data_IF_199681845728
#
_entry.id   IF_199681845728
#
_cell.length_a   1.000
_cell.length_b   1.000
_cell.length_c   1.000
_cell.angle_alpha   90.00
_cell.angle_beta   90.00
_cell.angle_gamma   90.00
#
_symmetry.space_group_name_H-M   'P 1'
#
loop_
_entity.id
_entity.type
_entity.pdbx_description
1 polymer ?
#
# COMPACT_ATOMS: atom_id res chain seq x y z
N UNK A 1 0.87 1.37 82.85
CA UNK A 1 0.60 2.14 81.66
C UNK A 1 2.01 1.36 80.84
N UNK A 2 1.22 0.18 80.43
CA UNK A 2 2.39 -1.01 79.18
C UNK A 2 1.17 -1.57 78.01
N UNK A 3 1.65 -0.96 76.69
CA UNK A 3 0.68 -1.26 75.55
C UNK A 3 0.55 -2.86 74.84
N UNK A 4 -0.79 -3.19 74.43
CA UNK A 4 -1.15 -3.71 73.74
C UNK A 4 -0.59 -4.04 71.99
N UNK A 5 0.13 -4.40 71.84
CA UNK A 5 0.55 -4.90 70.33
C UNK A 5 -1.23 -5.78 69.62
N UNK A 6 -1.92 -4.93 68.24
CA UNK A 6 -2.60 -5.48 67.37
C UNK A 6 -1.59 -6.09 66.37
N UNK A 7 -1.70 -7.12 65.68
CA UNK A 7 -0.85 -7.83 64.65
C UNK A 7 -2.16 -6.88 63.32
N UNK A 8 -1.62 -6.50 62.42
CA UNK A 8 -2.63 -5.97 61.29
C UNK A 8 -1.59 -6.42 59.84
N UNK A 9 -2.53 -7.84 59.51
CA UNK A 9 -2.03 -8.26 58.43
C UNK A 9 -2.84 -7.33 57.33
N UNK A 10 -1.61 -7.03 56.01
CA UNK A 10 -2.04 -5.74 55.11
C UNK A 10 -2.13 -7.04 53.78
N UNK A 11 -3.64 -7.22 53.20
CA UNK A 11 -3.82 -7.88 52.14
C UNK A 11 -3.67 -6.60 51.01
N UNK A 12 -2.54 -6.76 49.87
CA UNK A 12 -2.23 -6.39 48.67
C UNK A 12 -3.16 -6.89 47.42
N UNK A 13 -4.27 -6.28 47.23
CA UNK A 13 -5.29 -6.69 46.22
C UNK A 13 -4.22 -6.01 45.14
N UNK A 14 -3.49 -6.57 44.09
CA UNK A 14 -2.71 -5.99 42.86
C UNK A 14 -3.90 -5.69 41.86
N UNK A 15 -4.92 -4.59 41.36
CA UNK A 15 -5.44 -4.04 40.87
C UNK A 15 -4.72 -3.73 39.39
N UNK A 16 -4.97 -4.87 38.20
CA UNK A 16 -4.16 -5.10 36.75
C UNK A 16 -5.00 -3.49 36.12
N UNK A 17 -4.45 -2.68 36.30
CA UNK A 17 -5.06 -1.70 35.52
C UNK A 17 -4.80 -2.40 33.45
N UNK A 18 -6.06 -3.08 33.30
CA UNK A 18 -6.18 -3.08 31.95
C UNK A 18 -6.67 -1.18 31.12
N UNK A 19 -5.17 -1.82 30.52
CA UNK A 19 -5.65 -0.48 29.66
C UNK A 19 -6.86 -0.76 28.81
N UNK A 20 -7.80 -0.05 28.40
CA UNK A 20 -8.96 0.05 27.43
C UNK A 20 -8.31 0.72 26.65
N UNK A 21 -7.15 0.92 25.73
CA UNK A 21 -6.95 1.45 24.60
C UNK A 21 -8.45 2.23 24.14
N UNK A 22 -8.81 3.60 24.48
CA UNK A 22 -9.92 4.14 23.80
C UNK A 22 -9.75 3.81 22.00
N UNK A 23 -10.55 3.31 21.85
CA UNK A 23 -10.69 3.81 19.95
C UNK A 23 -11.31 4.39 20.61
N UNK A 24 -10.07 5.89 19.82
CA UNK A 24 -11.08 6.60 18.98
C UNK A 24 -11.39 6.07 17.44
N UNK A 25 -12.12 6.85 17.01
CA UNK A 25 -13.01 6.16 15.58
C UNK A 25 -11.69 6.49 14.65
N UNK A 26 -10.99 5.56 13.90
CA UNK A 26 -10.16 5.44 13.14
C UNK A 26 -10.48 6.53 12.03
N UNK A 27 -9.75 7.20 11.44
CA UNK A 27 -9.43 7.81 10.16
C UNK A 27 -9.07 7.32 9.06
N UNK A 28 -9.84 6.95 7.82
CA UNK A 28 -9.65 6.52 5.97
C UNK A 28 -9.46 7.66 5.69
N UNK A 29 -8.44 7.73 5.14
CA UNK A 29 -7.78 8.38 3.99
C UNK A 29 -7.47 8.07 2.62
N UNK A 30 -8.19 8.94 2.06
CA UNK A 30 -8.52 8.89 0.76
C UNK A 30 -8.36 9.75 -0.53
N UNK A 31 -7.37 9.60 -1.40
CA UNK A 31 -7.55 10.68 -2.74
C UNK A 31 -8.65 10.91 -3.40
N UNK A 32 -9.16 12.25 -3.21
CA UNK A 32 -10.35 12.07 -4.35
C UNK A 32 -10.61 13.58 -4.98
N UNK A 33 -11.05 13.26 -6.74
CA UNK A 33 -11.11 14.37 -7.67
C UNK A 33 -11.90 15.69 -7.23
N UNK A 34 -11.20 16.69 -7.41
CA UNK A 34 -10.12 16.60 -8.80
C UNK A 34 -8.68 16.56 -7.73
N UNK A 35 -8.11 17.22 -6.89
CA UNK A 35 -7.07 17.55 -6.46
C UNK A 35 -7.28 17.42 -4.60
N UNK A 36 -8.17 16.46 -4.30
CA UNK A 36 -7.57 16.43 -2.49
C UNK A 36 -7.59 15.16 -1.96
N UNK A 37 -7.86 15.23 -0.74
CA UNK A 37 -7.20 14.10 0.28
C UNK A 37 -8.47 14.23 0.95
N UNK A 38 -9.96 13.01 1.38
CA UNK A 38 -10.83 13.09 2.06
C UNK A 38 -9.91 12.16 3.08
N UNK A 39 -10.76 12.89 4.48
CA UNK A 39 -10.72 12.25 5.67
C UNK A 39 -11.33 11.81 6.10
N UNK A 40 -11.64 10.83 6.22
CA UNK A 40 -13.51 9.57 6.79
C UNK A 40 -13.14 9.10 8.03
N UNK A 41 -14.57 9.38 8.71
CA UNK A 41 -14.44 8.65 10.00
C UNK A 41 -14.80 7.51 9.68
N UNK A 42 -13.97 6.54 10.36
CA UNK A 42 -14.26 4.57 9.89
C UNK A 42 -15.15 3.93 10.65
N UNK A 43 -15.92 4.80 11.27
CA UNK A 43 -17.38 4.47 12.31
C UNK A 43 -18.26 4.96 11.34
N UNK A 44 -18.81 6.13 11.49
CA UNK A 44 -19.55 6.63 10.57
C UNK A 44 -19.67 6.78 8.81
N UNK A 45 -18.37 6.94 8.42
CA UNK A 45 -18.94 6.85 6.85
C UNK A 45 -18.59 8.63 6.68
N UNK A 46 -18.52 9.21 7.02
CA UNK A 46 -19.25 10.82 7.06
C UNK A 46 -17.51 11.46 6.91
N UNK A 47 -17.32 12.43 5.61
CA UNK A 47 -16.23 12.89 5.58
C UNK A 47 -16.00 13.88 6.60
N UNK A 48 -15.21 14.07 7.32
CA UNK A 48 -14.51 14.90 8.64
C UNK A 48 -13.83 16.09 8.12
N UNK A 49 -13.03 15.72 6.89
CA UNK A 49 -12.07 16.93 6.51
C UNK A 49 -12.00 16.51 5.05
N UNK A 50 -11.31 17.90 4.62
CA UNK A 50 -10.69 17.65 2.87
C UNK A 50 -9.16 18.92 2.82
N UNK A 51 -8.71 17.98 2.39
CA UNK A 51 -6.77 19.03 2.53
C UNK A 51 -6.95 19.19 0.85
N UNK A 52 -7.25 19.97 0.42
CA UNK A 52 -7.08 20.16 -0.80
C UNK A 52 -4.69 20.24 -1.27
N UNK A 53 -4.95 19.42 -2.65
CA UNK A 53 -3.50 19.44 -2.30
C UNK A 53 -3.34 20.30 -3.64
N UNK A 54 -1.94 20.83 -3.47
CA UNK A 54 -1.39 21.89 -4.86
C UNK A 54 -0.98 21.83 -6.36
N UNK A 55 -0.40 20.26 -6.29
CA UNK A 55 0.19 19.85 -7.50
C UNK A 55 -0.47 18.51 -8.07
N UNK A 56 -2.07 18.76 -7.42
CA UNK A 56 -3.17 18.25 -8.36
C UNK A 56 -3.05 16.83 -7.96
N UNK A 57 -4.03 16.00 -9.03
CA UNK A 57 -4.66 15.00 -8.91
C UNK A 57 -3.41 13.81 -8.34
N UNK A 58 -4.08 12.64 -6.89
CA UNK A 58 -3.80 12.09 -5.97
C UNK A 58 -3.57 10.59 -7.10
N UNK A 59 -2.41 9.92 -6.95
CA UNK A 59 -2.09 8.58 -7.46
C UNK A 59 -1.77 7.79 -6.61
N UNK A 60 -1.08 8.33 -5.40
CA UNK A 60 -0.72 6.87 -4.30
C UNK A 60 -0.40 8.25 -3.37
N UNK A 61 -0.57 7.12 -2.11
CA UNK A 61 -0.40 7.39 -0.56
C UNK A 61 0.30 6.38 -0.03
N UNK A 62 1.41 6.48 0.95
CA UNK A 62 1.92 6.29 1.64
C UNK A 62 2.42 7.09 3.13
N UNK A 63 2.88 6.02 3.79
CA UNK A 63 3.06 6.39 5.30
C UNK A 63 4.94 6.78 5.45
N UNK A 64 5.16 7.69 5.99
CA UNK A 64 6.51 7.27 6.43
C UNK A 64 6.82 6.25 7.50
N UNK A 65 8.14 5.75 7.29
CA UNK A 65 8.26 4.47 7.98
C UNK A 65 8.33 4.87 9.86
N UNK A 66 7.90 6.08 10.42
CA UNK A 66 7.12 6.37 11.78
C UNK A 66 5.85 6.53 11.90
N UNK A 67 5.23 6.91 10.96
CA UNK A 67 3.81 6.39 10.37
C UNK A 67 3.15 8.03 10.87
N UNK A 68 4.19 9.12 11.29
CA UNK A 68 3.77 10.29 11.22
C UNK A 68 3.40 11.51 9.86
N UNK A 69 3.73 11.27 8.72
CA UNK A 69 3.46 11.67 7.83
C UNK A 69 2.94 10.64 6.41
N UNK A 70 1.86 11.41 5.78
CA UNK A 70 1.65 10.70 4.60
C UNK A 70 2.63 11.29 3.30
N UNK A 71 2.89 10.89 2.58
CA UNK A 71 3.43 11.19 1.02
C UNK A 71 2.67 10.88 0.25
N UNK A 72 2.07 11.98 -0.77
CA UNK A 72 1.04 11.93 -1.65
C UNK A 72 1.95 12.46 -3.06
N UNK A 73 1.74 11.29 -4.08
CA UNK A 73 1.99 11.41 -5.31
C UNK A 73 0.96 11.87 -6.01
N UNK A 74 1.59 12.93 -6.89
CA UNK A 74 0.34 13.63 -7.92
C UNK A 74 0.52 13.29 -9.27
N UNK A 75 -0.62 13.51 -10.34
CA UNK A 75 -0.08 13.38 -11.57
C UNK A 75 0.00 14.56 -12.51
N UNK A 76 -0.74 15.62 -11.63
CA UNK A 76 -1.22 16.80 -12.68
C UNK A 76 0.29 17.41 -13.14
N UNK A 77 1.18 18.06 -12.12
CA UNK A 77 2.45 18.26 -11.96
C UNK A 77 4.04 17.45 -11.67
N UNK A 78 3.56 16.22 -11.40
CA UNK A 78 4.47 14.81 -10.90
C UNK A 78 5.03 15.51 -9.78
N UNK A 79 4.23 15.46 -8.99
CA UNK A 79 3.92 16.48 -7.81
C UNK A 79 4.40 15.22 -6.72
N UNK A 80 4.76 15.42 -5.06
CA UNK A 80 4.78 14.93 -4.37
C UNK A 80 4.16 15.86 -3.21
N UNK A 81 3.82 15.68 -2.42
CA UNK A 81 2.94 16.25 -1.58
C UNK A 81 3.39 15.93 0.02
N UNK A 82 3.41 16.22 1.50
CA UNK A 82 3.43 15.55 2.51
C UNK A 82 2.57 16.37 2.99
N UNK A 83 2.01 15.63 4.02
CA UNK A 83 0.73 15.99 4.89
C UNK A 83 1.49 15.15 6.47
N UNK A 84 1.31 16.19 7.61
CA UNK A 84 0.94 15.25 8.73
C UNK A 84 0.16 14.50 8.91
N UNK A 85 0.53 13.41 9.22
CA UNK A 85 -0.77 12.17 9.71
C UNK A 85 -1.87 13.15 10.82
N UNK A 86 -1.25 13.39 12.07
CA UNK A 86 -2.52 13.80 13.11
C UNK A 86 -3.07 15.09 12.70
N UNK A 87 -2.59 15.90 12.52
CA UNK A 87 -2.90 17.38 11.96
C UNK A 87 -3.78 17.45 10.70
N UNK A 88 -3.40 16.46 9.91
CA UNK A 88 -4.11 16.36 8.64
C UNK A 88 -3.30 17.59 7.47
N UNK A 89 -2.62 18.73 7.90
CA UNK A 89 -1.98 19.97 7.71
C UNK A 89 -0.69 19.36 6.23
N UNK A 90 -0.94 19.96 4.77
CA UNK A 90 0.50 19.91 4.09
C UNK A 90 1.30 20.59 4.76
N UNK A 91 2.60 19.95 5.00
CA UNK A 91 3.62 20.19 5.58
C UNK A 91 4.95 20.44 4.03
N UNK A 92 4.76 20.02 2.92
CA UNK A 92 5.49 20.01 2.07
C UNK A 92 4.63 19.96 0.46
N UNK A 93 4.82 20.71 -0.73
CA UNK A 93 4.28 20.46 -1.88
C UNK A 93 5.59 21.32 -3.04
N UNK A 94 5.89 19.77 -3.35
CA UNK A 94 6.89 19.98 -4.60
C UNK A 94 5.86 19.46 -5.73
N UNK A 95 6.86 20.25 -7.00
CA UNK A 95 6.30 20.21 -8.35
C UNK A 95 7.71 20.07 -9.46
N UNK A 96 8.06 18.42 -9.63
CA UNK A 96 9.22 18.21 -10.30
C UNK A 96 9.05 18.71 -11.63
N UNK A 97 7.59 18.92 -12.02
CA UNK A 97 7.77 19.35 -13.79
C UNK A 97 7.89 21.36 -13.87
N UNK A 98 8.68 21.61 -14.77
CA UNK A 98 8.85 23.03 -14.88
C UNK A 98 8.44 23.45 -16.17
N UNK A 99 8.53 24.53 -16.88
CA UNK A 99 7.92 24.87 -18.32
C UNK A 99 8.65 24.26 -19.89
N UNK A 100 9.96 23.19 -19.33
CA UNK A 100 11.00 23.05 -20.52
C UNK A 100 10.80 21.05 -19.91
N UNK A 101 11.11 20.76 -18.40
CA UNK A 101 10.74 19.44 -17.80
C UNK A 101 9.68 18.78 -17.56
N UNK A 102 9.32 18.06 -17.64
CA UNK A 102 8.26 17.30 -16.93
C UNK A 102 9.29 15.63 -16.46
N UNK A 103 8.41 15.59 -15.48
CA UNK A 103 8.78 14.14 -14.85
C UNK A 103 7.23 13.15 -15.06
N UNK A 104 7.47 11.78 -15.71
CA UNK A 104 6.15 11.26 -15.35
C UNK A 104 6.75 9.69 -14.74
N UNK A 105 6.59 9.20 -13.66
CA UNK A 105 7.02 8.40 -12.92
C UNK A 105 5.49 7.79 -12.35
N UNK A 106 5.64 6.53 -12.38
CA UNK A 106 4.43 5.26 -11.65
C UNK A 106 4.86 4.82 -10.96
N UNK A 107 5.78 4.58 -9.99
CA UNK A 107 5.33 4.41 -8.89
C UNK A 107 6.73 5.52 -7.56
N UNK A 108 6.63 5.55 -6.80
CA UNK A 108 7.27 6.22 -5.20
C UNK A 108 7.57 5.70 -3.95
N UNK A 109 8.55 5.96 -3.42
CA UNK A 109 8.97 5.05 -1.95
C UNK A 109 9.60 6.53 -0.94
N UNK A 110 9.15 7.04 -0.30
CA UNK A 110 9.91 7.84 0.80
C UNK A 110 11.28 7.18 1.58
N UNK A 111 12.19 7.62 1.76
CA UNK A 111 13.28 7.18 2.59
C UNK A 111 12.95 7.37 4.05
N UNK A 112 13.60 6.58 4.81
CA UNK A 112 13.38 6.36 6.32
C UNK A 112 13.35 7.33 7.11
N UNK A 113 14.26 7.93 6.36
CA UNK A 113 14.71 9.75 7.31
C UNK A 113 13.65 10.81 6.65
N UNK A 114 13.15 10.56 5.54
CA UNK A 114 12.04 11.61 4.98
C UNK A 114 12.81 12.31 4.59
N UNK A 115 14.29 12.08 4.26
CA UNK A 115 14.90 13.55 2.86
C UNK A 115 14.46 13.21 1.48
N UNK A 116 14.39 12.22 1.19
CA UNK A 116 14.66 11.89 0.28
C UNK A 116 13.24 11.48 -0.50
N UNK A 117 13.09 10.92 -1.57
CA UNK A 117 11.62 10.22 -2.27
C UNK A 117 12.32 9.46 -3.47
N UNK A 118 12.54 8.15 -3.72
CA UNK A 118 12.68 7.52 -4.43
C UNK A 118 11.61 7.01 -5.48
N UNK A 119 11.74 7.65 -6.64
CA UNK A 119 10.52 7.34 -7.70
C UNK A 119 11.35 6.30 -9.19
N UNK A 120 10.64 5.70 -9.62
CA UNK A 120 10.41 5.14 -11.07
C UNK A 120 9.83 5.70 -12.43
N UNK A 121 10.28 5.95 -13.16
CA UNK A 121 9.51 6.88 -14.12
C UNK A 121 10.60 7.04 -15.30
N UNK A 122 10.34 8.47 -16.09
CA UNK A 122 10.89 8.94 -17.26
C UNK A 122 10.71 10.50 -17.04
N UNK A 123 12.17 11.00 -17.36
CA UNK A 123 12.04 12.82 -18.08
C UNK A 123 11.17 12.74 -19.40
N UNK A 124 10.66 13.65 -19.60
CA UNK A 124 10.67 14.47 -20.64
C UNK A 124 10.68 15.86 -21.06
N UNK A 125 11.83 16.21 -21.89
CA UNK A 125 12.05 17.68 -22.31
C UNK A 125 10.86 18.03 -23.41
N UNK A 126 10.27 19.13 -22.86
CA UNK A 126 9.12 19.87 -23.74
C UNK A 126 10.05 21.00 -24.03
N UNK A 127 10.40 20.76 -25.49
CA UNK A 127 10.63 21.80 -26.78
C UNK A 127 9.25 22.41 -27.16
N UNK A 128 10.22 23.47 -28.03
CA UNK A 128 8.81 24.38 -28.71
C UNK A 128 7.70 23.66 -29.46
N UNK A 129 8.39 22.47 -30.05
CA UNK A 129 7.38 21.78 -31.31
C UNK A 129 7.21 20.40 -31.19
N UNK A 130 8.27 19.67 -30.19
CA UNK A 130 8.30 18.00 -29.68
C UNK A 130 8.62 17.80 -28.36
N UNK A 131 8.25 16.87 -27.80
CA UNK A 131 8.64 16.05 -26.68
C UNK A 131 9.55 15.46 -26.34
N UNK A 132 10.64 15.35 -26.13
CA UNK A 132 11.64 14.05 -26.17
C UNK A 132 11.79 13.38 -24.88
N UNK A 133 11.20 12.01 -24.90
CA UNK A 133 11.06 11.42 -23.93
C UNK A 133 12.37 10.43 -23.73
N UNK A 134 12.77 10.59 -22.25
CA UNK A 134 14.20 10.01 -22.19
C UNK A 134 13.42 8.47 -21.34
N UNK A 135 14.80 7.42 -21.48
CA UNK A 135 14.59 6.22 -20.77
C UNK A 135 13.95 6.46 -19.21
N UNK A 136 13.31 5.08 -19.22
CA UNK A 136 13.09 4.89 -17.99
C UNK A 136 14.04 4.56 -16.68
N UNK A 137 14.25 5.24 -15.38
CA UNK A 137 15.25 5.66 -14.48
C UNK A 137 14.59 5.26 -13.33
N UNK A 138 15.61 5.07 -12.20
CA UNK A 138 15.45 5.11 -10.97
C UNK A 138 15.97 6.60 -10.72
N UNK A 139 15.22 7.25 -10.08
CA UNK A 139 15.32 9.23 -9.62
C UNK A 139 15.35 9.02 -8.25
N UNK A 140 16.75 9.81 -7.64
CA UNK A 140 16.43 9.84 -6.61
C UNK A 140 15.25 11.38 -6.16
N UNK A 141 15.00 12.04 -5.54
CA UNK A 141 14.01 13.13 -5.25
C UNK A 141 15.01 13.67 -3.68
N UNK A 142 15.55 15.28 -3.90
CA UNK A 142 15.73 15.51 -2.23
C UNK A 142 14.29 16.46 -2.40
N UNK A 143 13.60 16.24 -1.16
CA UNK A 143 12.58 16.89 -0.70
C UNK A 143 12.68 18.24 -0.41
N UNK A 144 13.46 18.28 0.30
CA UNK A 144 14.03 19.87 0.44
C UNK A 144 14.18 21.05 -0.41
N UNK A 145 15.38 20.37 -1.59
CA UNK A 145 15.22 21.50 -2.87
C UNK A 145 14.25 21.22 -4.10
N UNK A 146 13.22 20.23 -4.26
CA UNK A 146 12.28 19.73 -4.90
C UNK A 146 13.24 19.41 -6.18
N UNK A 147 14.66 18.60 -6.18
CA UNK A 147 15.08 18.43 -7.24
C UNK A 147 15.27 17.10 -7.01
N UNK A 148 15.36 16.22 -8.81
CA UNK A 148 15.69 15.40 -9.15
C UNK A 148 17.53 15.14 -8.92
N UNK A 149 17.99 14.38 -7.71
CA UNK A 149 19.70 15.09 -7.59
C UNK A 149 20.37 13.43 -7.89
N UNK A 150 19.44 12.35 -8.56
CA UNK A 150 20.29 11.23 -8.79
C UNK A 150 19.41 11.05 -10.02
N UNK A 151 19.28 10.30 -11.36
CA UNK A 151 19.22 9.22 -12.26
C UNK A 151 19.65 8.36 -12.77
N UNK A 152 19.20 7.40 -12.88
CA UNK A 152 20.18 5.97 -13.39
C UNK A 152 18.96 5.06 -14.29
N UNK A 153 19.10 5.22 -15.66
CA UNK A 153 18.62 4.21 -16.74
C UNK A 153 18.46 2.97 -16.29
N UNK A 154 17.26 2.05 -16.43
CA UNK A 154 16.99 0.86 -16.11
C UNK A 154 17.60 0.04 -17.56
N UNK A 155 18.20 -0.88 -16.79
CA UNK A 155 18.80 -1.64 -18.24
C UNK A 155 17.28 -1.92 -18.57
N UNK A 156 17.85 -2.07 -20.23
CA UNK A 156 17.71 -3.43 -20.94
C UNK A 156 16.84 -4.71 -20.57
N UNK A 157 17.69 -5.59 -19.57
CA UNK A 157 17.55 -6.77 -19.27
C UNK A 157 16.19 -6.57 -17.88
N UNK A 158 16.28 -5.55 -17.41
CA UNK A 158 14.99 -5.21 -16.57
C UNK A 158 14.25 -4.72 -16.68
N UNK A 159 13.92 -4.47 -17.99
CA UNK A 159 12.80 -3.72 -18.76
C UNK A 159 11.74 -2.87 -18.41
N UNK A 160 10.80 -1.69 -18.89
CA UNK A 160 10.36 -0.72 -17.95
C UNK A 160 9.59 -0.90 -17.07
N UNK A 161 9.59 -0.06 -16.02
CA UNK A 161 8.55 -0.46 -14.94
C UNK A 161 6.79 -0.48 -15.60
N UNK A 162 6.69 -1.69 -14.58
CA UNK A 162 4.89 -1.65 -15.13
C UNK A 162 4.10 -0.53 -14.62
N UNK A 163 2.85 -0.54 -15.19
CA UNK A 163 1.87 0.85 -14.45
C UNK A 163 1.56 0.58 -13.09
N UNK A 164 2.00 1.32 -12.25
CA UNK A 164 1.89 1.30 -10.96
C UNK A 164 3.08 0.61 -10.14
N UNK A 165 3.93 0.56 -10.63
CA UNK A 165 5.52 -0.09 -10.13
C UNK A 165 5.25 0.27 -8.29
N UNK A 166 4.86 -0.97 -7.68
CA UNK A 166 5.35 -0.70 -6.15
C UNK A 166 6.99 -1.27 -5.83
N UNK A 167 7.25 -0.07 -4.83
CA UNK A 167 8.22 0.27 -4.14
C UNK A 167 8.43 0.32 -2.97
N UNK A 168 9.43 -0.94 -2.00
CA UNK A 168 9.39 -0.26 -1.00
C UNK A 168 11.11 -0.05 -0.55
N UNK A 169 11.70 0.60 0.21
CA UNK A 169 12.89 0.59 1.12
C UNK A 169 13.20 -0.29 2.34
N UNK A 170 14.31 -0.73 2.56
CA UNK A 170 14.34 -1.56 3.37
C UNK A 170 14.50 -0.27 4.83
N UNK A 171 14.43 -0.70 5.94
CA UNK A 171 14.66 0.03 7.22
C UNK A 171 16.05 1.10 7.21
N UNK A 172 17.09 0.49 6.67
CA UNK A 172 18.14 0.79 6.81
C UNK A 172 18.65 1.91 5.90
N UNK A 173 17.14 2.09 5.37
CA UNK A 173 17.63 3.12 3.81
C UNK A 173 18.34 2.92 2.91
N UNK A 174 18.83 1.25 2.75
CA UNK A 174 20.42 1.49 2.15
C UNK A 174 20.11 0.81 0.54
N UNK A 175 18.56 -0.22 0.98
CA UNK A 175 18.19 -1.03 -0.37
C UNK A 175 16.65 -0.67 -0.67
N UNK A 176 16.61 -0.30 -1.59
CA UNK A 176 15.85 0.05 -2.76
C UNK A 176 14.67 -1.58 -3.22
N UNK A 177 14.01 -1.90 -3.05
CA UNK A 177 13.03 -3.06 -3.95
C UNK A 177 12.02 -2.47 -4.64
N UNK A 178 11.98 -3.12 -5.75
CA UNK A 178 11.10 -2.81 -7.39
C UNK A 178 10.46 -4.37 -7.43
N UNK A 179 8.86 -4.12 -7.48
CA UNK A 179 8.33 -5.28 -7.07
C UNK A 179 7.19 -4.94 -8.76
N UNK A 180 7.79 -5.83 -9.48
CA UNK A 180 7.29 -6.07 -10.51
C UNK A 180 7.38 -7.41 -11.02
N UNK A 181 7.65 -7.90 -13.07
CA UNK A 181 7.70 -9.50 -12.74
C UNK A 181 9.30 -10.09 -12.38
N UNK A 182 9.99 -9.90 -11.50
CA UNK A 182 11.19 -9.65 -10.55
C UNK A 182 10.92 -9.08 -9.77
N UNK A 183 11.91 -9.09 -8.56
CA UNK A 183 12.11 -8.23 -7.37
C UNK A 183 13.71 -7.87 -7.67
N UNK A 184 13.45 -6.27 -8.05
CA UNK A 184 15.02 -6.22 -8.51
C UNK A 184 15.47 -5.28 -6.75
N UNK A 185 16.64 -6.02 -6.33
CA UNK A 185 17.79 -5.26 -5.39
C UNK A 185 18.47 -4.05 -5.76
N UNK A 186 18.09 -3.11 -5.43
CA UNK A 186 18.85 -1.86 -5.64
C UNK A 186 19.32 -1.21 -5.10
N UNK A 187 20.39 -1.00 -4.68
CA UNK A 187 21.12 -0.01 -3.86
C UNK A 187 20.80 1.22 -4.14
N UNK A 188 20.84 2.38 -3.20
CA UNK A 188 20.25 3.79 -2.77
C UNK A 188 21.07 4.92 -3.30
N UNK A 189 22.61 4.25 -2.90
CA UNK A 189 23.36 5.32 -3.14
C UNK A 189 23.55 5.38 -4.61
N UNK A 190 24.16 4.40 -5.68
CA UNK A 190 24.31 4.67 -6.83
C UNK A 190 23.34 4.06 -8.07
N UNK A 191 21.58 3.21 -7.48
CA UNK A 191 21.06 2.70 -8.12
C UNK A 191 21.69 1.16 -8.95
N UNK A 192 22.75 0.36 -8.27
CA UNK A 192 22.98 -0.50 -9.23
C UNK A 192 22.07 -1.79 -8.88
N UNK A 193 21.90 -2.90 -9.77
CA UNK A 193 21.15 -3.35 -9.76
C UNK A 193 21.68 -4.75 -8.79
N UNK A 194 21.87 -4.66 -7.58
CA UNK A 194 22.58 -5.76 -6.48
C UNK A 194 22.28 -7.31 -6.83
N UNK A 195 20.60 -7.84 -6.52
CA UNK A 195 20.56 -8.73 -6.93
C UNK A 195 19.09 -8.96 -7.56
N UNK A 196 18.74 -10.13 -7.96
CA UNK A 196 17.44 -9.83 -9.03
C UNK A 196 16.92 -11.04 -8.39
N UNK A 197 15.66 -10.90 -7.28
CA UNK A 197 15.15 -12.08 -6.91
C UNK A 197 13.74 -12.37 -7.84
N UNK A 198 14.77 -13.22 -8.54
CA UNK A 198 14.03 -13.89 -10.11
C UNK A 198 12.53 -14.81 -9.19
N UNK A 199 11.52 -14.55 -9.35
CA UNK A 199 10.38 -14.33 -8.36
C UNK A 199 10.23 -16.34 -9.58
N UNK A 200 10.29 -16.65 -10.74
CA UNK A 200 10.51 -17.65 -11.91
C UNK A 200 12.35 -18.54 -10.96
N UNK A 201 11.52 -19.24 -10.03
CA UNK A 201 12.75 -20.29 -9.87
C UNK A 201 12.03 -22.02 -9.91
N UNK A 202 12.56 -23.08 -10.72
CA UNK A 202 12.19 -23.89 -11.51
C UNK A 202 10.94 -25.10 -10.29
N UNK A 203 10.75 -24.83 -8.76
CA UNK A 203 9.52 -25.42 -8.06
C UNK A 203 8.50 -24.59 -8.79
N UNK A 204 8.72 -23.31 -8.78
CA UNK A 204 7.52 -22.34 -9.22
C UNK A 204 7.70 -21.59 -10.33
N UNK A 205 6.87 -21.50 -11.15
CA UNK A 205 6.79 -20.42 -12.23
C UNK A 205 6.11 -19.76 -12.79
N UNK A 206 6.68 -18.52 -12.87
CA UNK A 206 6.45 -17.16 -13.58
C UNK A 206 5.19 -16.28 -12.79
N UNK A 207 5.97 -15.37 -11.79
CA UNK A 207 4.56 -14.23 -11.36
C UNK A 207 4.70 -13.92 -12.74
N UNK A 208 3.14 -13.07 -11.94
CA UNK A 208 2.28 -11.93 -12.62
C UNK A 208 1.46 -10.62 -11.56
N UNK A 209 1.86 -9.83 -11.58
CA UNK A 209 1.02 -8.54 -10.84
C UNK A 209 1.31 -9.07 -8.86
N UNK A 210 2.76 -8.89 -9.30
CA UNK A 210 2.92 -8.74 -6.87
C UNK A 210 2.29 -7.91 -6.60
N UNK A 211 1.00 -8.10 -6.03
CA UNK A 211 0.63 -7.13 -5.12
C UNK A 211 0.97 -7.23 -3.90
N UNK A 212 1.56 -6.00 -3.20
CA UNK A 212 1.84 -6.04 -1.61
C UNK A 212 0.68 -5.65 -0.75
N UNK A 213 0.53 -5.98 0.36
CA UNK A 213 -0.63 -5.65 1.13
C UNK A 213 -0.81 -4.02 1.45
N UNK A 214 -2.30 -4.27 1.98
CA UNK A 214 -2.07 -2.97 2.25
C UNK A 214 -0.87 -1.63 3.39
N UNK A 215 -0.86 -0.55 3.04
CA UNK A 215 0.24 0.20 3.40
C UNK A 215 0.28 -0.25 5.19
N UNK A 216 -0.80 -0.16 5.67
CA UNK A 216 -0.57 -0.85 7.41
C UNK A 216 0.15 -1.58 7.23
N UNK A 217 0.11 -2.61 7.01
CA UNK A 217 0.77 -3.94 7.21
C UNK A 217 2.11 -3.65 7.35
N UNK A 218 2.86 -3.29 5.97
CA UNK A 218 4.06 -2.37 6.28
C UNK A 218 4.46 -1.67 7.72
N UNK A 219 3.25 -0.84 8.29
CA UNK A 219 3.75 0.01 9.60
C UNK A 219 3.79 -1.20 10.64
N UNK A 220 3.11 -2.38 10.66
CA UNK A 220 3.13 -2.84 11.73
C UNK A 220 4.38 -3.91 11.90
N UNK A 221 4.59 -4.45 10.85
CA UNK A 221 6.04 -5.09 10.85
C UNK A 221 6.83 -4.78 9.84
N UNK A 222 7.58 -3.97 9.94
CA UNK A 222 8.72 -2.89 9.32
C UNK A 222 9.44 -3.85 8.29
N UNK A 223 9.69 -4.01 7.15
CA UNK A 223 10.66 -4.74 6.28
C UNK A 223 9.95 -6.06 6.22
N UNK A 224 8.72 -6.39 6.46
CA UNK A 224 8.05 -7.60 6.24
C UNK A 224 6.88 -7.43 5.55
N UNK A 225 6.55 -8.00 4.35
CA UNK A 225 5.48 -8.11 3.37
C UNK A 225 4.80 -9.26 3.49
N UNK A 226 3.37 -9.29 4.12
CA UNK A 226 2.83 -10.63 3.72
C UNK A 226 1.64 -10.58 2.59
N UNK A 227 1.16 -10.74 0.76
CA UNK A 227 0.14 -10.35 0.59
C UNK A 227 0.31 -12.13 -0.17
N UNK A 228 -0.80 -11.91 -1.03
CA UNK A 228 -1.43 -12.95 -2.40
C UNK A 228 -0.28 -12.51 -3.53
N UNK A 229 0.29 -13.39 -4.00
CA UNK A 229 0.98 -13.63 -5.08
C UNK A 229 0.82 -14.61 -6.01
N UNK A 230 0.61 -14.32 -7.23
CA UNK A 230 0.25 -15.22 -8.31
C UNK A 230 1.11 -15.55 -9.10
N UNK A 231 1.66 -16.87 -9.36
CA UNK A 231 2.41 -17.33 -10.40
C UNK A 231 1.89 -18.21 -11.35
N UNK A 232 2.58 -18.36 -12.37
CA UNK A 232 2.33 -18.70 -14.22
C UNK A 232 3.14 -19.61 -14.55
N UNK A 233 3.22 -21.08 -14.93
CA UNK A 233 3.90 -22.02 -15.59
C UNK A 233 4.63 -21.03 -17.04
N UNK A 234 6.13 -21.07 -17.46
CA UNK A 234 6.97 -20.71 -18.74
C UNK A 234 6.13 -21.19 -19.70
N UNK A 235 5.88 -22.50 -19.63
CA UNK A 235 5.63 -23.61 -20.34
C UNK A 235 4.47 -23.81 -20.64
N UNK A 236 3.41 -23.89 -19.83
CA UNK A 236 1.78 -23.73 -19.82
C UNK A 236 0.93 -22.67 -19.75
N UNK A 237 1.50 -22.37 -19.33
CA UNK A 237 0.70 -21.29 -18.68
C UNK A 237 -0.21 -20.52 -18.03
N UNK A 238 0.24 -21.96 -16.92
CA UNK A 238 -1.51 -22.14 -15.93
C UNK A 238 -0.93 -21.22 -14.70
N UNK A 239 -2.01 -20.70 -14.00
CA UNK A 239 -1.36 -19.38 -13.00
C UNK A 239 -2.41 -20.29 -11.79
N UNK A 240 -1.20 -20.19 -10.63
CA UNK A 240 -1.71 -20.26 -9.26
C UNK A 240 -1.42 -19.12 -8.32
N UNK A 241 -2.12 -19.30 -7.72
CA UNK A 241 -2.12 -18.26 -6.71
C UNK A 241 -1.41 -18.59 -4.99
N UNK A 242 -1.38 -18.10 -3.73
CA UNK A 242 -0.83 -18.09 -2.72
C UNK A 242 -0.13 -17.04 -2.06
N UNK A 243 -0.06 -17.12 -0.70
CA UNK A 243 0.59 -16.41 0.20
C UNK A 243 2.19 -16.50 0.25
N UNK A 244 2.73 -15.39 -0.08
CA UNK A 244 3.80 -14.87 0.36
C UNK A 244 4.52 -14.32 1.02
N UNK A 245 5.62 -14.18 1.32
CA UNK A 245 6.21 -13.32 2.75
C UNK A 245 7.69 -13.00 2.66
N UNK A 246 7.45 -11.85 2.67
CA UNK A 246 8.91 -11.23 1.78
C UNK A 246 9.52 -10.67 3.27
N UNK A 247 10.89 -10.92 3.72
CA UNK A 247 11.73 -9.86 4.45
C UNK A 247 12.77 -9.75 3.81
N UNK A 248 12.63 -7.92 3.90
CA UNK A 248 13.15 -6.76 2.95
C UNK A 248 14.84 -6.75 3.76
N UNK A 249 14.69 -7.03 5.37
CA UNK A 249 16.29 -7.22 5.74
C UNK A 249 16.79 -8.39 5.94
N UNK A 250 16.14 -9.62 5.73
CA UNK A 250 17.00 -11.14 5.40
C UNK A 250 16.90 -11.52 3.53
N UNK A 251 16.28 -10.51 3.09
CA UNK A 251 16.35 -10.56 1.57
C UNK A 251 15.52 -11.98 0.87
N UNK A 252 14.71 -12.53 2.18
CA UNK A 252 14.44 -14.09 1.69
C UNK A 252 12.81 -13.49 1.22
N UNK A 253 12.26 -14.65 0.29
CA UNK A 253 10.94 -14.45 -0.10
C UNK A 253 10.42 -16.40 0.45
N UNK A 254 9.38 -16.50 0.88
CA UNK A 254 8.64 -17.56 0.88
C UNK A 254 7.07 -17.66 0.30
N UNK A 255 6.98 -18.59 -0.30
CA UNK A 255 5.72 -18.69 -1.35
C UNK A 255 5.41 -20.14 -0.83
N UNK A 256 4.01 -19.69 -0.40
CA UNK A 256 3.41 -21.12 -0.45
C UNK A 256 1.60 -21.40 -1.67
N UNK A 257 2.05 -21.91 -2.32
CA UNK A 257 1.02 -22.19 -3.08
C UNK A 257 -0.10 -22.33 -2.08
N UNK A 258 -1.67 -22.38 -2.86
CA UNK A 258 -3.30 -22.60 -2.20
C UNK A 258 -3.86 -23.09 -3.46
N UNK A 259 -4.00 -22.48 -4.59
CA UNK A 259 -4.86 -22.85 -5.59
C UNK A 259 -4.97 -22.17 -7.12
N UNK A 260 -5.24 -22.92 -7.99
CA UNK A 260 -5.65 -21.72 -9.41
C UNK A 260 -5.99 -20.63 -9.05
N UNK A 261 -4.92 -19.81 -9.82
CA UNK A 261 -5.10 -18.26 -9.72
C UNK A 261 -6.77 -17.81 -10.47
N UNK A 262 -7.55 -16.63 -10.11
CA UNK A 262 -8.38 -15.96 -10.26
C UNK A 262 -7.80 -15.41 -12.19
N UNK A 263 -8.91 -14.61 -12.50
CA UNK A 263 -8.20 -13.88 -13.88
C UNK A 263 -7.93 -12.33 -13.13
N UNK A 264 -8.25 -11.86 -11.81
CA UNK A 264 -7.71 -10.88 -11.41
C UNK A 264 -7.92 -11.14 -9.46
N UNK A 265 -6.63 -10.77 -9.05
CA UNK A 265 -6.85 -11.21 -7.38
C UNK A 265 -6.44 -9.30 -6.97
N UNK A 266 -6.92 -8.83 -5.83
CA UNK A 266 -6.70 -7.74 -5.13
C UNK A 266 -5.32 -8.34 -4.38
N UNK A 267 -4.52 -7.11 -3.68
CA UNK A 267 -3.74 -7.45 -2.39
C UNK A 267 -4.09 -7.85 -1.15
N UNK A 268 -3.41 -8.48 -0.64
CA UNK A 268 -3.52 -9.54 0.57
C UNK A 268 -4.23 -8.16 1.89
N UNK A 269 -5.25 -8.06 2.40
CA UNK A 269 -5.64 -7.01 3.91
C UNK A 269 -5.40 -8.04 4.54
N UNK A 270 -4.71 -7.60 5.64
CA UNK A 270 -3.87 -8.54 7.14
C UNK A 270 -4.63 -7.97 8.34
N UNK A 271 -5.38 -9.01 9.04
CA UNK A 271 -6.01 -7.91 10.46
C UNK A 271 -4.82 -7.90 11.58
N UNK A 272 -5.22 -7.02 12.32
CA UNK A 272 -4.28 -6.57 13.51
C UNK A 272 -3.65 -7.54 13.88
N UNK A 273 -4.22 -8.56 14.52
CA UNK A 273 -3.44 -9.73 15.17
C UNK A 273 -2.37 -10.59 14.14
N UNK A 274 -2.45 -10.26 12.95
CA UNK A 274 -1.70 -10.75 11.57
C UNK A 274 -2.26 -12.33 11.09
N UNK A 275 -3.12 -12.67 11.63
CA UNK A 275 -4.09 -14.68 12.00
C UNK A 275 -4.73 -14.46 10.77
N UNK A 276 -5.74 -13.27 10.39
CA UNK A 276 -6.56 -13.68 9.49
C UNK A 276 -6.12 -12.49 7.80
N UNK A 277 -6.31 -12.75 7.14
CA UNK A 277 -6.14 -12.54 5.66
C UNK A 277 -6.80 -12.19 4.98
N UNK A 278 -7.65 -11.22 3.98
CA UNK A 278 -8.70 -11.31 3.15
C UNK A 278 -7.72 -10.76 1.69
N UNK A 279 -8.76 -11.18 0.49
CA UNK A 279 -8.49 -10.51 -0.48
C UNK A 279 -9.80 -10.80 -1.42
N UNK A 280 -9.71 -9.73 -2.60
CA UNK A 280 -10.51 -10.45 -3.41
C UNK A 280 -10.63 -10.60 -5.02
N UNK A 281 -10.82 -12.18 -5.24
CA UNK A 281 -10.78 -12.81 -6.62
C UNK A 281 -11.73 -12.22 -7.27
N UNK A 282 -11.52 -12.06 -8.60
CA UNK A 282 -12.33 -11.64 -9.64
C UNK A 282 -12.47 -12.74 -11.03
N UNK A 283 -13.23 -13.40 -11.51
CA UNK A 283 -13.61 -14.37 -12.57
C UNK A 283 -14.38 -14.26 -13.66
N UNK A 284 -13.93 -14.48 -14.95
CA UNK A 284 -14.76 -13.79 -15.63
C UNK A 284 -14.44 -12.73 -16.82
N UNK A 285 -14.60 -12.42 -17.51
CA UNK A 285 -14.91 -10.99 -18.17
C UNK A 285 -16.07 -10.53 -18.38
N UNK A 286 -15.83 -8.94 -18.61
CA UNK A 286 -17.03 -8.50 -19.12
C UNK A 286 -18.39 -8.43 -18.50
N UNK A 287 -19.51 -9.02 -18.84
CA UNK A 287 -20.62 -8.86 -18.28
C UNK A 287 -20.87 -10.42 -17.16
N UNK A 288 -20.24 -11.05 -17.83
CA UNK A 288 -19.70 -12.71 -16.48
C UNK A 288 -18.97 -12.38 -15.68
N UNK A 289 -17.83 -11.41 -14.97
CA UNK A 289 -17.28 -11.24 -14.10
C UNK A 289 -17.93 -11.61 -12.79
N UNK A 290 -17.48 -12.06 -12.24
CA UNK A 290 -17.58 -12.16 -10.67
C UNK A 290 -16.68 -12.19 -9.89
N UNK A 291 -17.03 -11.51 -8.58
CA UNK A 291 -16.42 -10.88 -7.33
C UNK A 291 -16.65 -11.52 -6.15
N UNK A 292 -15.45 -12.75 -5.65
CA UNK A 292 -15.86 -13.08 -4.26
C UNK A 292 -14.85 -11.99 -3.28
N UNK A 293 -14.81 -12.15 -2.12
CA UNK A 293 -13.97 -12.34 -1.07
C UNK A 293 -13.70 -13.71 -0.76
N UNK A 294 -12.27 -14.00 -0.48
CA UNK A 294 -11.59 -14.52 0.11
C UNK A 294 -10.74 -14.57 0.97
N UNK A 295 -11.35 -15.52 2.26
CA UNK A 295 -10.39 -15.21 4.08
C UNK A 295 -9.98 -16.67 3.71
N UNK A 296 -8.63 -16.11 4.12
CA UNK A 296 -7.59 -17.03 5.36
C UNK A 296 -7.12 -17.18 6.27
N UNK A 297 -6.67 -18.16 7.07
CA UNK A 297 -5.91 -18.28 8.11
C UNK A 297 -4.64 -18.30 7.51
N UNK A 298 -3.63 -17.20 8.22
CA UNK A 298 -2.44 -16.63 8.06
C UNK A 298 -1.67 -17.63 8.75
N UNK A 299 -1.54 -18.37 9.94
CA UNK A 299 -1.61 -19.04 10.76
C UNK A 299 -1.09 -20.88 9.95
N UNK A 300 -1.68 -21.13 9.28
CA UNK A 300 -1.50 -22.32 8.35
C UNK A 300 -1.69 -22.12 7.03
N UNK A 301 -2.43 -20.76 6.29
CA UNK A 301 -1.82 -20.15 4.88
C UNK A 301 -3.37 -21.36 4.25
N UNK A 302 -4.31 -21.10 4.55
CA UNK A 302 -5.85 -22.09 4.26
C UNK A 302 -6.34 -21.14 3.90
N UNK A 303 -7.67 -21.37 2.96
CA UNK A 303 -8.48 -20.54 2.41
C UNK A 303 -9.58 -20.98 3.35
N UNK A 304 -10.09 -20.37 4.42
CA UNK A 304 -11.58 -20.60 4.99
C UNK A 304 -12.76 -20.88 4.46
N UNK A 305 -12.97 -19.51 3.87
CA UNK A 305 -14.53 -19.43 3.64
C UNK A 305 -14.32 -18.25 2.54
N UNK A 306 -15.65 -17.95 1.71
CA UNK A 306 -15.25 -16.96 0.63
C UNK A 306 -17.45 -16.74 0.22
N UNK A 307 -17.14 -15.30 -0.34
CA UNK A 307 -18.66 -15.18 -0.41
C UNK A 307 -18.75 -13.67 -1.57
N UNK A 308 -19.51 -14.01 -2.58
CA UNK A 308 -19.80 -13.39 -3.69
C UNK A 308 -20.30 -12.13 -3.88
N UNK A 309 -20.04 -10.92 -4.04
CA UNK A 309 -20.69 -9.33 -4.43
C UNK A 309 -20.80 -8.90 -5.21
N UNK A 310 -21.87 -8.05 -5.48
CA UNK A 310 -21.69 -7.57 -6.55
C UNK A 310 -20.57 -6.90 -7.49
N UNK A 311 -19.95 -7.10 -8.31
CA UNK A 311 -18.82 -7.20 -9.05
C UNK A 311 -18.94 -5.19 -9.66
N UNK A 312 -17.82 -4.09 -9.23
CA UNK A 312 -17.75 -3.34 -9.83
C UNK A 312 -16.96 -3.13 -11.36
N UNK A 313 -17.17 -2.68 -12.61
CA UNK A 313 -16.58 -2.27 -13.31
C UNK A 313 -14.30 -2.26 -13.15
N UNK A 314 -14.14 -1.64 -12.06
CA UNK A 314 -12.99 -0.73 -11.76
C UNK A 314 -13.36 -0.76 -10.14
N UNK A 315 -12.52 -1.17 -9.23
CA UNK A 315 -12.52 -1.04 -7.82
C UNK A 315 -11.28 -1.44 -7.35
N UNK A 316 -11.04 -1.27 -6.37
CA UNK A 316 -9.92 -1.26 -5.12
C UNK A 316 -10.73 -2.00 -4.28
N UNK A 317 -9.92 -2.56 -3.02
CA UNK A 317 -10.06 -3.56 -2.08
C UNK A 317 -8.75 -3.06 -1.01
N UNK A 318 -9.60 -2.59 0.42
CA UNK A 318 -9.06 -2.61 1.80
C UNK A 318 -9.40 -2.97 2.76
N UNK A 319 -9.61 -2.40 3.90
CA UNK A 319 -9.52 -3.07 5.81
C UNK A 319 -9.59 -1.76 6.69
N UNK A 320 -10.57 -2.07 7.53
CA UNK A 320 -10.43 -1.29 8.21
C UNK A 320 -9.48 -1.31 9.08
N UNK A 321 -9.05 -0.06 9.85
CA UNK A 321 -7.62 -0.06 10.67
C UNK A 321 -7.49 -1.28 12.20
N UNK A 322 -9.47 -1.60 12.48
CA UNK A 322 -9.45 -2.51 13.33
C UNK A 322 -9.51 -3.96 12.96
N UNK A 323 -9.58 -4.11 11.54
CA UNK A 323 -9.61 -5.23 10.77
C UNK A 323 -11.36 -6.47 11.26
N UNK A 324 -12.52 -5.44 11.65
CA UNK A 324 -13.48 -5.88 11.33
C UNK A 324 -14.47 -5.48 10.30
N UNK A 325 -13.48 -4.63 9.67
CA UNK A 325 -14.68 -4.53 7.84
C UNK A 325 -13.45 -4.47 7.16
N UNK A 326 -14.42 -4.83 5.85
CA UNK A 326 -13.88 -4.69 4.34
C UNK A 326 -14.35 -3.54 3.36
N UNK A 327 -13.76 -2.52 2.43
CA UNK A 327 -13.99 -1.46 1.82
C UNK A 327 -13.78 -2.22 0.37
N UNK A 328 -14.55 -1.92 -0.39
CA UNK A 328 -15.14 -1.99 -1.70
C UNK A 328 -14.95 -0.63 -2.44
N UNK A 329 -13.86 -0.27 -2.78
CA UNK A 329 -13.62 1.27 -2.91
C UNK A 329 -12.96 1.66 -4.72
N UNK A 330 -13.55 2.95 -5.33
CA UNK A 330 -12.36 3.56 -6.49
C UNK A 330 -13.70 3.48 -7.33
N UNK A 331 -13.40 4.17 -8.86
CA UNK A 331 -14.31 3.98 -9.82
C UNK A 331 -15.99 4.60 -9.53
N UNK A 332 -15.93 5.85 -8.58
CA UNK A 332 -17.31 6.09 -8.33
C UNK A 332 -16.78 6.84 -6.82
N UNK A 333 -18.18 7.26 -5.99
CA UNK A 333 -17.76 8.41 -5.40
C UNK A 333 -18.05 7.51 -3.76
N UNK A 334 -18.38 6.29 -3.39
CA UNK A 334 -18.82 5.85 -2.61
C UNK A 334 -17.53 4.62 -2.23
N UNK A 335 -17.56 4.11 -0.55
CA UNK A 335 -17.26 2.76 -0.13
C UNK A 335 -18.51 1.95 0.33
N UNK A 336 -18.43 0.75 -0.54
CA UNK A 336 -19.36 -0.57 -0.21
C UNK A 336 -18.57 -0.68 0.94
N UNK A 337 -19.23 -0.75 2.06
CA UNK A 337 -18.74 -1.99 3.65
C UNK A 337 -19.03 -2.98 3.59
N UNK A 338 -17.91 -3.87 4.30
CA UNK A 338 -18.24 -5.09 4.81
C UNK A 338 -18.27 -5.84 5.35
N UNK A 339 -19.08 -7.09 6.72
CA UNK A 339 -18.51 -7.21 7.92
C UNK A 339 -17.27 -7.80 7.54
N UNK A 340 -16.12 -8.57 8.06
CA UNK A 340 -15.32 -8.80 7.48
C UNK A 340 -15.12 -10.45 7.86
N UNK A 341 -15.97 -10.58 9.04
CA UNK A 341 -16.53 -12.04 9.83
C UNK A 341 -17.15 -12.39 8.79
N UNK A 342 -18.12 -12.16 8.55
CA UNK A 342 -19.10 -12.66 8.08
C UNK A 342 -19.72 -12.77 6.53
N UNK A 343 -18.76 -11.35 5.99
CA UNK A 343 -18.55 -11.11 4.31
C UNK A 343 -19.28 -10.85 3.90
N UNK A 344 -20.48 -10.41 4.76
CA UNK A 344 -21.79 -9.75 4.64
C UNK A 344 -21.89 -7.88 3.96
N UNK A 345 -22.71 -7.69 3.07
CA UNK A 345 -22.82 -6.06 3.30
C UNK A 345 -23.37 -5.91 4.15
N UNK A 346 -23.11 -4.45 4.48
CA UNK A 346 -23.59 -3.69 5.75
C UNK A 346 -23.91 -2.46 5.04
N UNK A 347 -23.52 -1.43 4.64
CA UNK A 347 -23.95 -0.17 4.26
C UNK A 347 -22.96 0.32 2.69
N UNK A 348 -23.63 1.61 1.97
CA UNK A 348 -22.80 2.51 1.37
C UNK A 348 -22.40 3.64 2.00
N UNK A 349 -21.11 3.84 2.11
CA UNK A 349 -20.52 5.30 2.42
C UNK A 349 -20.87 6.36 1.34
N UNK A 350 -21.24 7.09 1.27
CA UNK A 350 -21.03 8.23 -0.02
C UNK A 350 -20.36 9.64 0.79
N UNK A 351 -19.00 9.70 0.07
CA UNK A 351 -18.15 10.52 -0.27
C UNK A 351 -18.36 12.01 -1.40
N UNK A 352 -19.42 11.68 -1.90
CA UNK A 352 -19.70 13.09 -2.68
C UNK A 352 -18.74 13.19 -3.54
N UNK A 353 -17.02 13.16 -3.50
CA UNK A 353 -16.40 13.00 -4.49
C UNK A 353 -15.68 11.75 -5.05
N UNK A 354 -15.71 11.71 -6.17
CA UNK A 354 -15.03 10.50 -6.89
C UNK A 354 -13.92 10.26 -6.23
N UNK A 355 -13.77 8.99 -6.38
CA UNK A 355 -12.65 8.66 -5.46
C UNK A 355 -11.15 8.17 -6.97
N UNK A 356 -10.02 8.48 -6.20
CA UNK A 356 -8.83 8.97 -6.97
C UNK A 356 -8.32 6.88 -6.75
N UNK A 357 -7.10 7.22 -7.49
CA UNK A 357 -6.82 5.51 -7.70
C UNK A 357 -5.00 5.61 -6.60
N UNK A 358 -5.46 6.38 -5.91
CA UNK A 358 -4.40 6.52 -5.04
C UNK A 358 -4.28 5.67 -3.78
N UNK A 359 -4.94 4.58 -3.70
CA UNK A 359 -5.33 3.87 -2.62
C UNK A 359 -6.01 4.27 -1.68
N UNK A 360 -6.21 3.85 -0.41
CA UNK A 360 -6.60 4.08 1.87
C UNK A 360 -5.58 3.90 2.10
N UNK A 361 -5.50 4.86 3.19
CA UNK A 361 -4.84 4.66 4.15
C UNK A 361 -5.80 4.52 5.47
N UNK A 362 -5.32 3.74 6.97
CA UNK A 362 -6.43 3.79 8.12
C UNK A 362 -5.09 4.50 8.71
N UNK A 363 -5.68 6.04 9.71
CA UNK A 363 -5.38 6.53 10.85
C UNK A 363 -5.66 6.00 12.23
N UNK A 364 -5.09 5.91 13.56
CA UNK A 364 -5.75 5.19 14.33
C UNK A 364 -6.41 6.28 14.62
#
# INVERSE_FOLDING_TARGET
>A
MKTFRLALAALCATAAATTTTSSGASTIVLGGYPDQIQMVDDVTGTVVDKVTLKSGLPTNLQFSADGKKIYVTTLTTGGIEVLDAASHKVLTSLSLNDPVTRYRFTGGVPDPTGRYFYIVGLRIDKEVDLYRYGKPSFMKVDLKTGEVVKSVEISEEDGPPGYRTRLAIAPDGKTLYVFDKKVLVVDTADFSVTDRIDLEKPEYPGMRDVGLGGGLETLRQPGHYTSVFISEDPYIHNKVFGIARFDLNARSFDFKPIGPAAEQMAGLEVTPDGKDGYTVAVTGKLGAKRCEFWHFDLETNTALDKAEFPCRSRFYFSMSHDGKKLYIYGAGYDIAVYDAKTLKFEQDWELTNDITMAGLLTLP
#
